data_IF_415933311437
#
_entry.id   IF_415933311437
#
_cell.length_a   1.000
_cell.length_b   1.000
_cell.length_c   1.000
_cell.angle_alpha   90.00
_cell.angle_beta   90.00
_cell.angle_gamma   90.00
#
_symmetry.space_group_name_H-M   'P 1'
#
loop_
_entity.id
_entity.type
_entity.pdbx_description
1 polymer ?
#
# COMPACT_ATOMS: atom_id res chain seq x y z
N UNK A 1 7.03 -39.57 0.01
CA UNK A 1 5.63 -38.66 -0.73
C UNK A 1 4.92 -37.49 0.19
N UNK A 2 4.67 -37.10 -0.10
CA UNK A 2 3.58 -36.23 0.57
C UNK A 2 2.48 -37.00 0.71
N UNK A 3 1.69 -36.63 2.31
CA UNK A 3 0.72 -36.77 2.39
C UNK A 3 -0.92 -36.55 1.93
N UNK A 4 -1.34 -37.26 0.95
CA UNK A 4 -2.51 -36.65 0.17
C UNK A 4 -3.64 -37.74 0.31
N UNK A 5 -5.38 -37.28 -0.30
CA UNK A 5 -6.30 -37.87 0.34
C UNK A 5 -6.28 -38.71 -1.54
N UNK A 6 -7.19 -39.77 -0.96
CA UNK A 6 -7.22 -41.17 -2.30
C UNK A 6 -8.46 -40.68 -2.74
N UNK A 7 -9.93 -39.88 -1.44
CA UNK A 7 -11.29 -39.53 -2.54
C UNK A 7 -11.12 -38.40 -2.23
N UNK A 8 -12.25 -37.48 -3.11
CA UNK A 8 -12.97 -36.49 -2.67
C UNK A 8 -13.35 -36.22 -1.25
N UNK A 9 -14.27 -37.61 -0.55
CA UNK A 9 -14.66 -36.68 0.57
C UNK A 9 -13.47 -36.90 1.57
N UNK A 10 -12.42 -38.05 1.54
CA UNK A 10 -11.51 -37.53 2.64
C UNK A 10 -10.72 -36.03 2.11
N UNK A 11 -10.26 -35.81 0.97
CA UNK A 11 -10.27 -34.55 1.11
C UNK A 11 -10.99 -33.63 1.41
N UNK A 12 -12.15 -33.37 1.33
CA UNK A 12 -13.06 -32.27 1.72
C UNK A 12 -13.50 -32.21 3.17
N UNK A 13 -13.17 -33.71 4.10
CA UNK A 13 -13.16 -33.88 5.32
C UNK A 13 -12.19 -32.77 5.81
N UNK A 14 -10.84 -33.45 4.92
CA UNK A 14 -9.46 -33.42 5.99
C UNK A 14 -9.30 -31.39 5.91
N UNK A 15 -9.56 -30.81 4.59
CA UNK A 15 -9.30 -29.34 4.43
C UNK A 15 -10.46 -28.86 5.01
N UNK A 16 -11.73 -29.29 5.73
CA UNK A 16 -12.55 -28.82 6.50
C UNK A 16 -12.08 -28.92 7.90
N UNK A 17 -11.85 -30.12 8.59
CA UNK A 17 -11.04 -30.41 9.36
C UNK A 17 -9.74 -29.47 9.51
N UNK A 18 -9.00 -29.05 8.71
CA UNK A 18 -8.11 -28.00 8.96
C UNK A 18 -8.88 -26.43 8.95
N UNK A 19 -9.80 -25.89 8.01
CA UNK A 19 -10.63 -24.87 8.55
C UNK A 19 -10.29 -24.72 9.89
N UNK A 20 -11.30 -25.58 10.69
CA UNK A 20 -11.78 -25.74 12.10
C UNK A 20 -10.57 -25.90 13.10
N UNK A 21 -9.29 -25.87 12.65
CA UNK A 21 -8.11 -26.14 13.57
C UNK A 21 -7.47 -24.44 13.50
N UNK A 22 -8.01 -23.89 12.24
CA UNK A 22 -7.25 -22.55 12.38
C UNK A 22 -7.99 -21.69 12.15
N UNK A 23 -9.18 -22.00 13.04
CA UNK A 23 -10.63 -20.89 12.89
C UNK A 23 -10.84 -19.73 11.34
N UNK A 24 -10.85 -20.41 10.51
CA UNK A 24 -11.29 -20.20 9.32
C UNK A 24 -12.68 -20.87 8.68
N UNK A 25 -13.75 -20.46 8.20
CA UNK A 25 -14.83 -20.43 7.71
C UNK A 25 -14.77 -20.90 6.30
N UNK A 26 -14.76 -22.38 5.94
CA UNK A 26 -14.92 -23.61 4.98
C UNK A 26 -15.94 -22.50 3.30
N UNK A 27 -17.05 -21.65 4.35
CA UNK A 27 -17.88 -20.60 3.42
C UNK A 27 -17.17 -19.58 2.76
N UNK A 28 -16.02 -19.13 3.30
CA UNK A 28 -15.45 -18.00 2.61
C UNK A 28 -14.91 -18.41 1.63
N UNK A 29 -14.50 -19.65 1.37
CA UNK A 29 -13.98 -19.96 -0.08
C UNK A 29 -15.09 -20.18 -0.89
N UNK A 30 -14.72 -19.79 -2.33
CA UNK A 30 -15.73 -20.04 -3.34
C UNK A 30 -15.82 -21.61 -3.59
N UNK A 31 -17.30 -22.39 -4.16
CA UNK A 31 -17.29 -23.78 -4.72
C UNK A 31 -16.37 -24.09 -5.35
N UNK A 32 -15.66 -22.96 -6.70
CA UNK A 32 -14.53 -23.38 -7.54
C UNK A 32 -13.70 -23.61 -7.18
N UNK A 33 -12.97 -22.32 -5.93
CA UNK A 33 -11.78 -22.89 -5.28
C UNK A 33 -11.65 -23.49 -4.90
N UNK A 34 -12.44 -24.24 -3.92
CA UNK A 34 -12.90 -25.28 -2.91
C UNK A 34 -12.59 -26.59 -3.97
N UNK A 35 -13.02 -26.64 -5.16
CA UNK A 35 -13.10 -27.87 -5.43
C UNK A 35 -11.66 -28.28 -6.46
N UNK A 36 -11.13 -26.69 -6.53
CA UNK A 36 -9.80 -27.18 -6.84
C UNK A 36 -8.58 -27.39 -5.64
N UNK A 37 -8.86 -26.86 -4.63
CA UNK A 37 -7.95 -27.20 -3.41
C UNK A 37 -8.26 -28.63 -2.96
N UNK A 38 -9.64 -29.18 -3.04
CA UNK A 38 -9.99 -30.73 -3.15
C UNK A 38 -8.82 -31.64 -4.46
N UNK A 39 -8.80 -31.01 -5.36
CA UNK A 39 -8.07 -31.89 -6.48
C UNK A 39 -6.58 -31.47 -6.21
N UNK A 40 -6.20 -30.37 -5.47
CA UNK A 40 -4.43 -29.82 -5.04
C UNK A 40 -4.28 -30.94 -3.94
N UNK A 41 -5.18 -31.43 -3.17
CA UNK A 41 -5.46 -32.63 -1.86
C UNK A 41 -4.84 -33.73 -2.41
N UNK A 42 -5.58 -33.88 -3.96
CA UNK A 42 -5.75 -35.19 -4.03
C UNK A 42 -4.31 -35.69 -4.80
N UNK A 43 -3.37 -34.87 -5.03
CA UNK A 43 -2.29 -35.05 -6.36
C UNK A 43 -1.30 -35.45 -5.48
N UNK A 44 -1.10 -36.31 -6.06
CA UNK A 44 0.19 -36.88 -5.36
C UNK A 44 1.80 -36.60 -5.41
N UNK A 45 1.64 -35.36 -5.89
CA UNK A 45 3.03 -34.51 -6.10
C UNK A 45 2.66 -33.42 -5.26
N UNK A 46 1.10 -33.01 -4.73
CA UNK A 46 1.20 -31.52 -4.33
C UNK A 46 1.04 -32.54 -2.67
N UNK A 47 -0.52 -32.58 -2.41
CA UNK A 47 -0.83 -33.28 -1.43
C UNK A 47 -1.33 -32.18 -0.36
N UNK A 48 -1.83 -32.68 0.96
CA UNK A 48 -2.37 -31.93 1.54
C UNK A 48 -2.16 -30.83 2.18
N UNK A 49 -0.70 -30.79 2.78
CA UNK A 49 0.04 -29.69 3.17
C UNK A 49 -0.22 -28.72 1.56
N UNK A 50 -0.27 -28.56 0.08
CA UNK A 50 -0.06 -27.57 -0.54
C UNK A 50 -1.53 -27.03 -0.57
N UNK A 51 -2.63 -27.70 -0.90
CA UNK A 51 -3.78 -27.68 0.00
C UNK A 51 -3.96 -26.59 0.94
N UNK A 52 -3.55 -27.11 2.06
CA UNK A 52 -3.75 -26.29 3.57
C UNK A 52 -2.92 -24.68 3.29
N UNK A 53 -1.90 -24.72 2.61
CA UNK A 53 -1.15 -23.29 2.03
C UNK A 53 -2.16 -22.66 1.14
N UNK A 54 -2.99 -22.95 0.47
CA UNK A 54 -3.95 -22.49 0.00
C UNK A 54 -4.88 -21.92 0.57
N UNK A 55 -5.37 -22.89 1.52
CA UNK A 55 -6.34 -22.28 2.36
C UNK A 55 -5.58 -21.09 3.55
N UNK A 56 -4.24 -21.28 3.88
CA UNK A 56 -3.96 -20.06 4.34
C UNK A 56 -3.90 -18.61 3.55
N UNK A 57 -3.30 -18.91 2.72
CA UNK A 57 -3.21 -17.73 1.21
C UNK A 57 -4.98 -17.05 1.10
N UNK A 58 -6.31 -18.31 1.12
CA UNK A 58 -7.40 -17.33 0.83
C UNK A 58 -7.22 -16.78 2.54
N UNK A 59 -7.48 -17.54 3.29
CA UNK A 59 -7.44 -16.55 4.94
C UNK A 59 -6.58 -15.48 4.86
N UNK A 60 -5.13 -15.29 4.70
CA UNK A 60 -4.48 -14.26 4.79
C UNK A 60 -4.39 -12.69 4.01
N UNK A 61 -5.37 -13.52 2.09
CA UNK A 61 -6.16 -12.57 1.56
C UNK A 61 -7.42 -11.43 1.87
N UNK A 62 -8.40 -12.39 3.19
CA UNK A 62 -9.37 -12.10 3.84
C UNK A 62 -8.94 -11.44 4.95
N UNK A 63 -8.45 -11.01 5.50
CA UNK A 63 -7.36 -10.74 6.72
C UNK A 63 -6.90 -9.37 6.06
N UNK A 64 -6.14 -9.36 5.10
CA UNK A 64 -6.20 -8.18 4.44
C UNK A 64 -6.97 -7.12 3.51
N UNK A 65 -8.09 -8.14 3.14
CA UNK A 65 -8.95 -7.10 2.53
C UNK A 65 -10.07 -6.43 3.42
N UNK A 66 -10.16 -7.05 4.59
CA UNK A 66 -10.30 -6.78 6.08
C UNK A 66 -9.86 -5.97 6.74
N UNK A 67 -8.65 -5.81 6.50
CA UNK A 67 -7.74 -4.61 6.72
C UNK A 67 -7.96 -3.72 5.80
N UNK A 68 -7.58 -3.54 4.23
CA UNK A 68 -7.66 -2.46 3.95
C UNK A 68 -9.47 -1.90 3.53
N UNK A 69 -10.31 -2.56 3.79
CA UNK A 69 -11.52 -2.11 4.43
C UNK A 69 -11.81 -1.13 5.67
N UNK A 70 -11.40 -1.62 6.72
CA UNK A 70 -10.77 -1.00 7.57
C UNK A 70 -9.86 0.67 7.30
N UNK A 71 -8.85 0.22 6.95
CA UNK A 71 -8.40 1.80 6.10
C UNK A 71 -8.82 2.75 5.55
N UNK A 72 -9.47 2.21 4.05
CA UNK A 72 -10.55 2.52 3.51
C UNK A 72 -11.65 4.00 4.32
N UNK A 73 -11.97 2.94 5.20
CA UNK A 73 -13.03 3.69 6.34
C UNK A 73 -12.38 4.45 6.90
N UNK A 74 -11.27 4.57 7.67
CA UNK A 74 -10.40 5.74 8.16
C UNK A 74 -10.16 6.76 7.36
N UNK A 75 -9.91 6.63 6.08
CA UNK A 75 -9.89 7.87 4.78
C UNK A 75 -10.77 8.48 4.19
N UNK A 76 -11.93 7.60 4.01
CA UNK A 76 -13.24 8.28 3.73
C UNK A 76 -13.83 9.13 4.85
N UNK A 77 -14.10 8.64 6.20
CA UNK A 77 -14.45 9.41 7.25
C UNK A 77 -13.32 10.29 7.63
N UNK A 78 -12.32 10.93 7.14
CA UNK A 78 -11.35 11.87 7.81
C UNK A 78 -12.11 13.25 8.21
N UNK A 79 -11.96 13.64 9.19
CA UNK A 79 -12.70 14.80 9.96
C UNK A 79 -12.93 16.04 9.28
N UNK A 80 -11.63 16.08 8.38
CA UNK A 80 -11.30 17.43 8.08
C UNK A 80 -11.46 17.33 6.41
N UNK A 81 -11.61 16.39 6.03
CA UNK A 81 -12.24 16.04 4.61
C UNK A 81 -11.12 16.73 3.56
N UNK A 82 -9.25 16.75 4.08
CA UNK A 82 -8.68 17.39 3.04
C UNK A 82 -8.04 16.85 1.99
N UNK A 83 -8.58 16.02 1.16
CA UNK A 83 -9.05 15.48 -0.55
C UNK A 83 -9.89 16.59 -0.95
N UNK A 84 -11.04 16.61 -0.28
CA UNK A 84 -12.35 17.05 -0.94
C UNK A 84 -11.87 18.69 -0.45
N UNK A 85 -11.22 19.35 0.39
CA UNK A 85 -11.09 20.85 0.91
C UNK A 85 -9.98 20.95 -0.22
N UNK A 86 -9.22 20.22 -0.59
CA UNK A 86 -8.00 20.98 -1.84
C UNK A 86 -8.23 20.39 -3.23
N UNK A 87 -9.34 19.86 -3.65
CA UNK A 87 -10.29 19.59 -4.72
C UNK A 87 -11.17 20.79 -4.94
N UNK A 88 -11.74 21.23 -4.08
CA UNK A 88 -12.21 22.93 -4.50
C UNK A 88 -11.27 24.08 -4.11
N UNK A 89 -10.09 23.98 -3.67
CA UNK A 89 -9.46 24.95 -3.09
C UNK A 89 -8.52 25.82 -3.86
N UNK A 90 -8.85 27.09 -4.15
CA UNK A 90 -8.57 28.30 -5.53
C UNK A 90 -7.31 27.68 -5.60
N UNK A 91 -6.12 27.54 -4.97
CA UNK A 91 -4.87 27.51 -5.49
C UNK A 91 -4.37 26.02 -5.56
N UNK A 92 -4.71 25.31 -4.77
CA UNK A 92 -4.40 23.72 -4.33
C UNK A 92 -4.95 22.71 -5.48
N UNK A 93 -6.43 23.00 -6.12
CA UNK A 93 -7.26 22.37 -6.73
C UNK A 93 -6.35 21.68 -8.21
N UNK A 94 -5.61 22.29 -8.59
CA UNK A 94 -4.08 22.23 -10.09
C UNK A 94 -3.36 21.64 -9.68
N UNK A 95 -3.06 21.54 -8.58
CA UNK A 95 -1.37 21.21 -7.61
C UNK A 95 -1.42 19.67 -7.44
N UNK A 96 0.22 19.69 -7.82
CA UNK A 96 0.58 18.31 -7.65
C UNK A 96 0.47 17.79 -6.22
N UNK A 97 -0.01 18.66 -5.25
CA UNK A 97 -0.38 17.81 -4.06
C UNK A 97 -1.16 17.14 -3.60
N UNK A 98 -2.54 16.73 -4.36
CA UNK A 98 -3.82 16.45 -4.64
C UNK A 98 -3.32 14.93 -5.65
N UNK A 99 -2.78 15.10 -6.09
CA UNK A 99 -2.09 13.64 -6.77
C UNK A 99 -1.61 12.68 -5.59
N UNK A 100 -0.15 13.64 -5.13
CA UNK A 100 0.50 13.11 -3.80
C UNK A 100 -0.13 12.71 -2.62
N UNK A 101 -0.95 13.22 -2.57
CA UNK A 101 -2.13 12.45 -1.21
C UNK A 101 -2.63 11.50 -1.70
N UNK A 102 -3.22 11.96 -2.93
CA UNK A 102 -4.43 10.66 -3.64
C UNK A 102 -3.10 9.02 -3.97
N UNK A 103 -2.15 9.31 -3.96
CA UNK A 103 -0.92 8.07 -3.98
C UNK A 103 -0.65 7.52 -2.77
N UNK A 104 -0.58 8.56 -1.48
CA UNK A 104 -0.26 8.26 -0.07
C UNK A 104 -1.62 7.59 0.35
N UNK A 105 -2.52 8.23 0.28
CA UNK A 105 -3.97 7.53 0.27
C UNK A 105 -3.77 5.96 -0.38
N UNK A 106 -3.67 5.66 -1.35
CA UNK A 106 -3.83 4.65 -2.35
C UNK A 106 -2.78 3.61 -1.62
N UNK A 107 -1.60 4.04 -1.01
CA UNK A 107 -0.76 3.06 -0.43
C UNK A 107 -1.02 2.90 0.86
N UNK A 108 -1.42 3.57 1.28
CA UNK A 108 -1.86 3.30 2.77
C UNK A 108 -3.32 2.50 3.44
N UNK A 109 -4.33 2.45 2.53
CA UNK A 109 -5.13 1.82 2.38
C UNK A 109 -4.51 0.26 1.55
N UNK A 110 -4.02 0.36 0.54
CA UNK A 110 -3.51 -0.89 0.17
C UNK A 110 -2.22 -1.43 1.67
N UNK A 111 -2.25 -1.30 1.85
CA UNK A 111 -0.84 -1.21 3.56
C UNK A 111 0.29 -1.38 2.48
N UNK A 112 0.78 -0.88 1.59
CA UNK A 112 2.19 -1.10 0.69
C UNK A 112 3.62 -0.07 1.42
N UNK A 113 4.50 0.04 0.66
CA UNK A 113 5.37 0.48 1.18
C UNK A 113 5.31 1.91 0.98
N UNK A 114 6.02 2.70 2.38
CA UNK A 114 5.69 4.04 2.91
C UNK A 114 6.65 5.34 1.61
N UNK A 115 7.93 4.35 1.50
CA UNK A 115 8.75 5.64 0.58
C UNK A 115 7.85 5.20 -0.76
N UNK A 116 7.57 6.46 -1.08
CA UNK A 116 7.55 7.07 -2.66
C UNK A 116 7.73 7.04 -3.90
N UNK A 117 7.65 7.22 -5.30
CA UNK A 117 8.51 8.17 -5.81
C UNK A 117 7.37 8.52 -7.02
N UNK A 118 7.52 10.38 -7.27
CA UNK A 118 6.60 10.98 -8.02
C UNK A 118 7.04 10.57 -9.37
N UNK A 119 6.59 9.59 -9.88
CA UNK A 119 7.35 9.24 -11.13
C UNK A 119 7.06 10.22 -12.10
N UNK A 120 7.70 10.37 -13.46
CA UNK A 120 7.62 11.34 -14.54
C UNK A 120 8.88 11.92 -14.62
N UNK A 121 9.35 13.02 -15.26
CA UNK A 121 10.39 14.18 -15.69
C UNK A 121 11.04 14.73 -14.41
N UNK A 122 12.37 14.38 -13.82
CA UNK A 122 12.69 15.37 -12.98
C UNK A 122 12.10 16.52 -13.01
N UNK A 123 11.67 17.00 -11.58
CA UNK A 123 11.14 18.49 -11.19
C UNK A 123 12.34 19.91 -11.41
N UNK A 124 11.79 20.76 -11.82
CA UNK A 124 13.22 21.87 -11.57
C UNK A 124 12.97 22.27 -9.71
N UNK A 125 13.85 22.97 -9.72
CA UNK A 125 14.09 23.21 -8.01
C UNK A 125 13.25 24.15 -7.57
N UNK A 126 12.65 25.20 -8.52
CA UNK A 126 12.01 26.66 -8.20
C UNK A 126 10.04 26.09 -8.18
N UNK A 127 10.05 25.13 -8.87
CA UNK A 127 8.66 24.45 -9.06
C UNK A 127 8.47 23.49 -7.38
N UNK A 128 9.75 22.55 -7.10
CA UNK A 128 9.77 22.15 -5.71
C UNK A 128 9.34 23.14 -4.87
N UNK A 129 10.08 23.76 -4.64
CA UNK A 129 9.89 25.49 -3.57
C UNK A 129 8.61 25.50 -3.90
N UNK A 130 7.77 25.54 -4.35
CA UNK A 130 6.39 26.12 -4.62
C UNK A 130 5.82 25.07 -4.13
N UNK A 131 5.88 24.05 -4.62
CA UNK A 131 5.58 22.46 -3.83
C UNK A 131 5.43 22.16 -2.30
N UNK A 132 6.71 22.47 -2.25
CA UNK A 132 6.44 22.31 -0.57
C UNK A 132 5.72 23.67 -0.02
N UNK A 133 5.57 24.96 -0.23
CA UNK A 133 4.69 25.77 0.29
C UNK A 133 3.16 25.41 0.05
N UNK A 134 2.93 25.19 -1.33
CA UNK A 134 1.73 24.26 -0.96
C UNK A 134 1.14 22.73 -0.68
N UNK A 135 2.43 22.09 0.08
CA UNK A 135 2.27 21.00 1.00
C UNK A 135 1.94 21.71 2.03
N UNK A 136 2.96 22.61 2.54
CA UNK A 136 2.15 23.15 3.90
C UNK A 136 0.99 23.61 3.94
N UNK A 137 0.42 24.81 3.39
CA UNK A 137 -0.36 24.87 2.93
C UNK A 137 -1.90 23.89 3.30
N UNK A 138 -1.68 22.98 2.68
CA UNK A 138 -2.69 21.19 2.71
C UNK A 138 -2.61 20.99 4.25
N UNK A 139 -1.28 21.33 4.24
CA UNK A 139 -1.04 20.75 6.14
C UNK A 139 -1.94 21.57 7.57
N UNK A 140 -2.04 23.02 6.53
CA UNK A 140 -3.27 23.67 7.46
C UNK A 140 -4.48 23.15 7.15
N UNK A 141 -4.54 22.97 6.00
CA UNK A 141 -6.40 22.62 5.75
C UNK A 141 -6.57 21.04 6.38
N UNK A 142 -5.70 20.01 6.25
CA UNK A 142 -5.99 18.83 7.13
C UNK A 142 -5.73 18.63 8.46
N UNK A 143 -5.58 20.09 9.27
CA UNK A 143 -5.72 20.16 10.85
C UNK A 143 -6.62 19.69 11.06
N UNK A 144 -6.63 18.41 12.28
CA UNK A 144 -7.54 18.17 12.99
C UNK A 144 -8.24 16.65 12.33
N UNK A 145 -7.50 16.12 11.44
CA UNK A 145 -7.93 15.44 10.52
C UNK A 145 -7.17 13.55 10.56
N UNK A 146 -6.65 13.00 9.78
CA UNK A 146 -6.26 11.62 9.65
C UNK A 146 -4.65 11.93 9.07
N UNK A 147 -4.51 13.39 8.30
CA UNK A 147 -3.20 13.60 7.59
C UNK A 147 -2.60 14.44 8.58
N UNK A 148 -2.00 14.13 9.15
CA UNK A 148 -1.26 15.11 9.83
C UNK A 148 0.78 14.94 9.36
N UNK A 149 1.38 16.17 10.56
CA UNK A 149 3.03 16.03 10.23
C UNK A 149 3.25 15.77 9.05
N UNK A 150 2.37 16.81 8.14
CA UNK A 150 3.22 17.87 6.67
C UNK A 150 4.58 18.06 6.85
N UNK A 151 5.47 17.77 6.71
CA UNK A 151 6.89 18.29 6.44
C UNK A 151 7.48 18.22 5.14
N UNK A 152 8.48 19.05 4.63
CA UNK A 152 9.25 19.17 3.46
C UNK A 152 10.41 19.72 3.38
N UNK A 153 11.13 18.68 3.13
CA UNK A 153 12.69 19.18 2.84
C UNK A 153 13.30 19.55 1.79
N UNK A 154 14.47 20.78 2.05
CA UNK A 154 14.82 21.59 0.63
C UNK A 154 15.57 20.00 -0.37
N UNK A 155 15.66 19.78 -1.13
CA UNK A 155 16.83 19.03 -2.10
C UNK A 155 17.72 18.58 -1.76
N UNK A 156 18.25 17.44 -1.49
CA UNK A 156 19.86 16.75 -1.34
C UNK A 156 20.09 16.10 -2.20
N UNK A 157 21.30 16.47 -2.39
CA UNK A 157 22.54 16.08 -3.29
C UNK A 157 22.84 14.06 -2.95
N UNK A 158 22.18 13.37 -3.02
CA UNK A 158 22.23 12.32 -2.45
C UNK A 158 23.62 11.37 -3.39
N UNK A 159 24.17 12.14 -4.46
CA UNK A 159 25.18 11.42 -5.23
C UNK A 159 26.79 11.87 -4.00
N UNK A 160 26.59 13.46 -3.53
CA UNK A 160 27.65 13.94 -2.87
C UNK A 160 27.39 13.13 -1.27
N UNK A 161 26.25 12.95 -0.85
CA UNK A 161 26.31 11.98 0.49
C UNK A 161 26.76 10.77 0.35
N UNK A 162 27.20 10.24 -0.61
CA UNK A 162 27.60 8.83 -1.02
C UNK A 162 26.59 7.88 -1.04
N UNK A 163 25.36 8.38 -1.02
CA UNK A 163 24.07 7.21 -1.32
C UNK A 163 23.17 7.33 -2.25
N UNK A 164 23.93 7.56 -2.96
CA UNK A 164 23.38 7.69 -4.73
C UNK A 164 23.07 6.13 -5.36
N UNK A 165 23.94 5.28 -4.22
CA UNK A 165 23.55 4.02 -5.06
C UNK A 165 22.96 3.13 -4.41
N UNK A 166 22.14 3.51 -3.36
CA UNK A 166 21.00 2.01 -2.11
C UNK A 166 19.74 2.40 -2.72
N UNK A 167 19.28 1.40 -3.64
CA UNK A 167 18.01 1.22 -3.95
C UNK A 167 17.39 1.00 -5.46
N UNK A 168 16.71 0.03 -5.49
CA UNK A 168 16.46 -0.42 -6.83
C UNK A 168 15.81 0.05 -8.25
N UNK A 169 15.69 1.03 -8.41
CA UNK A 169 15.58 2.31 -9.50
C UNK A 169 16.94 3.12 -9.95
N UNK A 170 17.23 2.25 -11.00
CA UNK A 170 18.72 2.88 -11.79
C UNK A 170 18.40 4.28 -12.12
N UNK A 171 17.54 5.08 -12.20
CA UNK A 171 17.64 6.08 -12.22
C UNK A 171 18.79 7.16 -11.25
N UNK A 172 19.59 7.54 -11.48
CA UNK A 172 20.47 7.91 -10.66
C UNK A 172 19.84 9.25 -10.02
N UNK A 173 19.71 8.73 -8.42
CA UNK A 173 19.72 9.56 -7.46
C UNK A 173 20.59 10.50 -6.86
N UNK A 174 20.38 11.42 -7.80
CA UNK A 174 21.49 12.84 -7.97
C UNK A 174 20.81 13.75 -6.93
N UNK A 175 19.89 14.58 -6.85
CA UNK A 175 19.39 15.65 -6.37
C UNK A 175 17.44 14.93 -6.21
N UNK A 176 17.20 14.99 -4.83
CA UNK A 176 15.85 14.62 -4.71
C UNK A 176 15.15 15.51 -3.65
N UNK A 177 14.41 15.84 -3.46
CA UNK A 177 13.04 16.54 -2.45
C UNK A 177 12.49 15.72 -1.72
N UNK A 178 12.04 15.76 -0.73
CA UNK A 178 11.28 14.66 -0.13
C UNK A 178 9.89 15.70 0.55
N UNK A 179 8.97 14.84 0.36
CA UNK A 179 7.64 15.48 1.18
C UNK A 179 6.80 14.35 1.99
N UNK A 180 6.63 14.68 3.33
CA UNK A 180 6.47 13.96 4.28
C UNK A 180 4.99 14.10 4.89
N UNK A 181 3.95 13.02 5.38
CA UNK A 181 2.81 13.27 5.91
C UNK A 181 2.41 11.68 6.38
N UNK A 182 1.90 11.81 7.63
CA UNK A 182 1.20 10.46 8.51
C UNK A 182 -0.31 10.80 7.89
N UNK A 183 -1.01 9.31 7.66
CA UNK A 183 -2.03 8.92 7.48
C UNK A 183 -2.44 8.14 8.63
N UNK A 184 -3.30 8.74 9.79
CA UNK A 184 -3.84 8.06 10.63
C UNK A 184 -2.05 7.43 11.41
N UNK A 185 -1.41 8.16 12.05
CA UNK A 185 -0.08 8.00 12.22
C UNK A 185 1.24 6.82 11.52
N UNK A 186 0.64 6.42 10.26
CA UNK A 186 1.85 6.02 9.44
C UNK A 186 2.39 7.42 8.38
N UNK A 187 4.10 7.11 8.77
CA UNK A 187 4.48 7.64 8.03
C UNK A 187 4.85 7.71 6.75
N UNK A 188 4.00 8.47 5.35
CA UNK A 188 4.93 7.89 4.34
C UNK A 188 5.78 9.24 3.71
N UNK A 189 6.40 9.00 2.80
CA UNK A 189 7.48 9.89 2.64
C UNK A 189 7.68 10.03 0.88
N UNK A 190 7.33 10.68 0.39
CA UNK A 190 7.63 11.26 -1.46
C UNK A 190 8.57 11.64 -1.64
N UNK A 191 9.48 11.04 -2.16
CA UNK A 191 10.68 11.18 -3.04
C UNK A 191 10.36 11.88 -4.48
N UNK A 192 10.85 12.86 -4.89
CA UNK A 192 10.73 13.47 -6.19
C UNK A 192 11.98 14.15 -6.72
N UNK A 193 12.61 13.55 -7.69
CA UNK A 193 13.95 13.87 -8.31
C UNK A 193 13.49 14.87 -9.01
N UNK A 194 14.61 16.02 -8.68
CA UNK A 194 15.17 17.39 -9.04
C UNK A 194 16.27 17.59 -10.16
N UNK A 195 16.08 18.45 -10.59
CA UNK A 195 16.69 18.54 -12.11
C UNK A 195 17.84 19.80 -11.39
N UNK A 196 19.13 19.52 -12.10
CA UNK A 196 20.55 20.42 -11.19
C UNK A 196 20.14 21.20 -12.69
N UNK A 197 19.02 21.66 -13.20
CA UNK A 197 19.40 22.82 -14.18
C UNK A 197 18.18 23.61 -14.57
#
# INVERSE_FOLDING_TARGET
MPKYAQTDEEADKALREYCDSIGFDAEWITPEDWATTIRIARDKGKGLTVAYGTIDEDRSAMVKAGARTARQGVVDNDPSGLIAAIETHYSLKDSLVLTILKQCRGAYVAGERVDLGLGGKPMHSTAYAELREEWKAAGKLGAGGVYTNFHSFEPQDKAAEGKGNVGGTLAKRKVQGNLLVKINGVKFNMHIDISDK
#
